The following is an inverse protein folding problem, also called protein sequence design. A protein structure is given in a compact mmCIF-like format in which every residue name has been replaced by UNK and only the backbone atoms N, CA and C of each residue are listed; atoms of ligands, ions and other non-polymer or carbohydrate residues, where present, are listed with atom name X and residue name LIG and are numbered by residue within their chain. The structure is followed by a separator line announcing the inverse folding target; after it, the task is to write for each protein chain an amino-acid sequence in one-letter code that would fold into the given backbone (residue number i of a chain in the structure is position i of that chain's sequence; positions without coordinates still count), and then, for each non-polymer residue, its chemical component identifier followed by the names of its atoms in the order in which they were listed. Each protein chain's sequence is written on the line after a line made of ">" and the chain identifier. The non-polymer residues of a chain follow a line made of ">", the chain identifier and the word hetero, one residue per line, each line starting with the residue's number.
data_IF_773257116943
#
_entry.id   IF_773257116943
#
_cell.length_a   1.000
_cell.length_b   1.000
_cell.length_c   1.000
_cell.angle_alpha   90.00
_cell.angle_beta   90.00
_cell.angle_gamma   90.00
#
_symmetry.space_group_name_H-M   'P 1'
#
loop_
_entity.id
_entity.type
_entity.pdbx_description
1 polymer ?
#
# COMPACT_ATOMS: atom_id res chain seq x y z
N UNK A 1 2.58 -10.56 -14.06
CA UNK A 1 1.93 -10.18 -13.46
C UNK A 1 3.11 -9.41 -12.19
N UNK A 2 3.21 -8.59 -11.85
CA UNK A 2 4.09 -8.38 -10.78
C UNK A 2 3.02 -8.10 -9.48
N UNK A 3 4.24 -9.00 -8.35
CA UNK A 3 3.23 -9.38 -7.19
C UNK A 3 4.20 -8.22 -6.21
N UNK A 4 3.69 -7.35 -5.42
CA UNK A 4 4.43 -6.85 -4.55
C UNK A 4 3.35 -6.36 -2.98
N UNK A 5 4.69 -6.85 -2.09
CA UNK A 5 4.63 -7.37 -0.72
C UNK A 5 4.79 -5.88 0.09
N UNK A 6 4.45 -5.00 0.90
CA UNK A 6 5.00 -4.03 1.52
C UNK A 6 4.57 -4.03 3.12
N UNK A 7 5.81 -4.01 3.63
CA UNK A 7 5.55 -3.65 4.83
C UNK A 7 5.53 -2.26 5.65
N UNK A 8 4.63 -1.72 6.60
CA UNK A 8 4.61 0.16 6.82
C UNK A 8 4.73 -0.40 8.08
N UNK A 9 5.68 0.26 8.41
CA UNK A 9 6.02 0.45 10.42
C UNK A 9 5.31 2.41 10.68
N UNK A 10 4.33 1.83 11.16
CA UNK A 10 4.22 3.16 11.99
C UNK A 10 5.52 3.91 12.58
N UNK A 11 5.21 4.84 12.72
CA UNK A 11 6.79 5.50 13.29
C UNK A 11 6.01 5.58 14.76
N UNK A 12 5.00 6.59 14.65
CA UNK A 12 4.41 7.40 16.21
C UNK A 12 2.90 6.27 16.53
N UNK A 13 2.74 5.89 17.63
CA UNK A 13 1.46 5.11 17.87
C UNK A 13 0.41 5.89 17.91
N UNK A 14 0.41 7.56 18.03
CA UNK A 14 -0.67 8.27 18.28
C UNK A 14 -1.08 8.63 16.35
N UNK A 15 -0.06 7.88 15.64
CA UNK A 15 -0.54 8.01 13.75
C UNK A 15 -1.07 6.89 13.58
N UNK A 16 -1.48 6.01 14.39
CA UNK A 16 -1.81 3.92 13.90
C UNK A 16 -3.17 4.74 13.28
N UNK A 17 -3.71 5.31 13.60
CA UNK A 17 -5.77 4.92 13.68
C UNK A 17 -5.48 6.03 12.19
N UNK A 18 -4.99 6.73 12.18
CA UNK A 18 -5.00 7.94 11.07
C UNK A 18 -4.03 7.20 9.87
N UNK A 19 -2.86 6.59 9.98
CA UNK A 19 -2.54 5.87 9.03
C UNK A 19 -3.46 4.67 8.22
N UNK A 20 -4.19 3.95 9.14
CA UNK A 20 -5.05 2.74 8.75
C UNK A 20 -6.22 3.59 8.05
N UNK A 21 -6.93 4.40 8.30
CA UNK A 21 -8.00 5.49 7.15
C UNK A 21 -7.48 5.60 6.22
N UNK A 22 -6.51 6.17 6.23
CA UNK A 22 -5.60 7.13 4.94
C UNK A 22 -5.30 5.85 3.87
N UNK A 23 -4.58 4.28 4.61
CA UNK A 23 -4.31 3.06 3.83
C UNK A 23 -6.26 2.54 3.35
N UNK A 24 -6.58 2.79 4.09
CA UNK A 24 -8.01 2.44 3.33
C UNK A 24 -8.89 3.08 2.39
N UNK A 25 -8.46 4.52 2.26
CA UNK A 25 -8.86 4.87 1.34
C UNK A 25 -8.02 5.33 -0.20
N UNK A 26 -6.66 4.81 0.04
CA UNK A 26 -5.90 4.41 -0.77
C UNK A 26 -5.83 3.52 -1.22
N UNK A 27 -6.15 2.35 -0.69
CA UNK A 27 -6.71 0.63 -1.31
C UNK A 27 -8.09 0.81 -2.08
N UNK A 28 -8.95 1.12 -1.82
CA UNK A 28 -10.41 1.87 -2.18
C UNK A 28 -9.70 2.36 -3.60
N UNK A 29 -9.28 3.10 -3.89
CA UNK A 29 -9.05 3.82 -5.07
C UNK A 29 -7.88 3.10 -5.68
N UNK A 30 -6.91 2.78 -5.54
CA UNK A 30 -6.45 1.69 -5.91
C UNK A 30 -6.85 0.30 -6.49
N UNK A 31 -7.59 -0.63 -6.01
CA UNK A 31 -8.45 -1.35 -6.80
C UNK A 31 -9.12 -1.28 -7.91
N UNK A 32 -9.53 0.52 -7.89
CA UNK A 32 -10.49 0.79 -9.36
C UNK A 32 -9.66 1.13 -10.10
N UNK A 33 -8.13 1.15 -10.47
CA UNK A 33 -7.36 1.46 -11.11
C UNK A 33 -6.78 0.43 -12.19
N UNK A 34 -6.80 0.82 -13.29
CA UNK A 34 -6.74 0.15 -14.69
C UNK A 34 -5.61 -0.70 -14.23
N UNK A 35 -5.57 -2.33 -14.11
CA UNK A 35 -4.77 -3.35 -14.53
C UNK A 35 -4.30 -3.41 -12.87
N UNK A 36 -4.81 -3.19 -11.89
CA UNK A 36 -4.69 -3.58 -10.64
C UNK A 36 -5.72 -4.90 -10.49
N UNK A 37 -5.11 -5.82 -10.20
CA UNK A 37 -5.38 -7.15 -9.87
C UNK A 37 -6.21 -7.13 -8.07
N UNK A 38 -5.33 -7.03 -7.47
CA UNK A 38 -5.06 -6.87 -6.11
C UNK A 38 -4.76 -5.64 -5.54
N UNK A 39 -5.55 -5.08 -4.39
CA UNK A 39 -4.86 -4.16 -3.88
C UNK A 39 -5.22 -4.40 -2.00
N UNK A 40 -4.57 -5.26 -1.32
CA UNK A 40 -5.25 -5.72 0.02
C UNK A 40 -4.48 -4.70 1.34
N UNK A 41 -5.35 -4.48 2.21
CA UNK A 41 -4.66 -3.71 3.19
C UNK A 41 -5.11 -4.53 4.18
N UNK A 42 -3.69 -5.02 5.02
CA UNK A 42 -3.81 -5.57 6.60
C UNK A 42 -3.39 -4.30 7.71
N UNK A 43 -4.33 -5.15 8.79
CA UNK A 43 -3.82 -4.31 10.02
C UNK A 43 -2.85 -5.69 10.85
N UNK A 44 -1.97 -5.66 11.25
CA UNK A 44 -1.15 -7.13 12.08
C UNK A 44 -2.09 -6.72 13.33
N UNK A 45 -2.35 -8.12 13.59
CA UNK A 45 -3.12 -8.46 14.69
C UNK A 45 -2.09 -8.43 15.95
N UNK A 46 -0.46 -8.94 15.73
CA UNK A 46 0.49 -9.14 15.87
C UNK A 46 1.32 -7.89 16.93
N UNK A 47 1.48 -7.13 15.62
CA UNK A 47 2.27 -5.48 16.11
C UNK A 47 1.44 -4.44 15.13
N UNK A 48 0.55 -3.63 16.41
CA UNK A 48 -0.50 -2.90 15.81
C UNK A 48 0.21 -1.65 15.04
N UNK A 49 1.44 -1.43 15.20
CA UNK A 49 1.97 -0.18 14.53
C UNK A 49 2.40 -0.69 13.19
N UNK A 50 2.39 -2.03 12.73
CA UNK A 50 2.27 -2.65 11.22
C UNK A 50 1.24 -2.74 10.85
N UNK A 51 0.95 -2.38 8.82
CA UNK A 51 0.25 -2.52 8.26
C UNK A 51 1.30 -3.21 6.82
N UNK A 52 0.42 -3.97 6.09
CA UNK A 52 0.64 -4.85 4.92
C UNK A 52 -0.06 -4.40 4.15
N UNK A 53 0.66 -4.13 2.78
CA UNK A 53 0.15 -4.16 1.30
C UNK A 53 0.31 -5.26 0.17
N UNK A 54 -0.44 -5.49 -0.22
CA UNK A 54 -0.79 -6.92 -0.42
C UNK A 54 -0.74 -6.57 -2.14
N UNK A 55 -0.25 -6.24 -2.73
CA UNK A 55 -0.98 -5.95 -4.63
C UNK A 55 -0.52 -6.88 -5.80
N UNK A 56 -1.25 -6.84 -6.43
CA UNK A 56 -1.00 -7.44 -7.42
C UNK A 56 -1.32 -6.41 -8.65
N UNK A 57 -0.15 -6.11 -9.68
CA UNK A 57 -0.05 -5.55 -10.99
C UNK A 57 -0.36 -6.23 -12.10
N UNK A 58 -1.03 -5.50 -13.50
CA UNK A 58 -0.94 -6.77 -14.73
C UNK A 58 0.49 -6.55 -15.22
N UNK A 59 1.00 -5.54 -15.06
CA UNK A 59 2.50 -5.07 -15.53
C UNK A 59 3.26 -3.72 -15.26
N UNK A 60 4.44 -3.47 -15.29
CA UNK A 60 4.96 -2.47 -14.94
C UNK A 60 4.63 -0.86 -15.29
N UNK A 61 4.04 -1.08 -16.89
CA UNK A 61 3.12 -0.23 -17.11
C UNK A 61 1.90 0.50 -15.98
N UNK A 62 0.96 -0.60 -16.00
CA UNK A 62 -0.15 -0.66 -14.80
C UNK A 62 0.53 0.01 -13.51
N UNK A 63 1.59 -0.34 -12.71
CA UNK A 63 2.56 0.26 -11.50
C UNK A 63 2.70 1.33 -12.02
N UNK A 64 3.73 2.03 -13.12
CA UNK A 64 3.84 3.04 -13.13
C UNK A 64 2.70 4.50 -13.19
N UNK A 65 1.82 3.82 -13.93
CA UNK A 65 0.63 4.57 -13.36
C UNK A 65 -0.29 4.68 -12.19
N UNK A 66 -0.42 3.96 -11.58
CA UNK A 66 -0.61 3.86 -9.91
C UNK A 66 -0.13 4.91 -9.58
N UNK A 67 1.50 4.94 -9.60
CA UNK A 67 2.38 5.86 -8.88
C UNK A 67 2.08 7.82 -9.37
N UNK A 68 1.19 7.65 -10.60
CA UNK A 68 0.72 8.86 -10.89
C UNK A 68 -0.29 9.02 -10.61
N UNK A 69 -1.31 8.16 -10.07
CA UNK A 69 -2.77 8.33 -9.96
C UNK A 69 -3.13 8.94 -8.54
N UNK A 70 -4.38 9.85 -8.31
CA UNK A 70 -4.86 10.36 -7.38
C UNK A 70 -4.63 9.91 -5.96
N UNK A 71 -4.73 8.44 -5.32
CA UNK A 71 -4.60 7.88 -4.41
C UNK A 71 -3.14 8.33 -4.09
N UNK A 72 -1.94 7.65 -5.23
CA UNK A 72 -0.63 7.49 -4.98
C UNK A 72 -0.46 9.07 -4.57
N UNK A 73 -0.49 10.02 -5.09
CA UNK A 73 0.16 11.58 -5.42
C UNK A 73 -0.48 12.39 -4.12
N UNK A 74 -2.04 12.17 -3.73
CA UNK A 74 -2.61 13.48 -2.49
C UNK A 74 -2.86 11.98 -1.19
N UNK A 75 -2.85 11.08 -1.34
CA UNK A 75 -3.34 10.41 0.18
C UNK A 75 -1.68 9.24 0.25
N UNK A 76 -0.93 8.47 -0.60
CA UNK A 76 -0.01 7.26 0.48
C UNK A 76 1.15 8.57 0.22
N UNK A 77 1.65 8.90 -0.97
CA UNK A 77 3.00 9.69 -1.22
C UNK A 77 3.21 10.94 -0.26
N UNK A 78 2.64 11.55 0.14
CA UNK A 78 2.55 12.99 1.22
C UNK A 78 1.63 12.95 2.93
N UNK A 79 0.87 11.65 2.97
CA UNK A 79 0.39 11.76 3.92
C UNK A 79 0.79 10.65 5.00
N UNK A 80 1.16 9.37 4.15
CA UNK A 80 1.32 8.10 4.79
C UNK A 80 3.21 7.61 4.95
N UNK A 81 3.43 8.16 3.74
CA UNK A 81 5.40 7.45 3.32
C UNK A 81 5.73 8.30 4.72
N UNK A 82 5.50 10.14 5.08
CA UNK A 82 6.59 10.65 5.88
C UNK A 82 6.04 9.85 7.03
N UNK A 83 4.95 8.98 7.67
CA UNK A 83 4.27 8.45 8.89
C UNK A 83 5.02 7.00 9.47
N UNK A 84 5.83 6.35 8.34
CA UNK A 84 6.14 5.07 8.26
C UNK A 84 7.70 4.81 7.71
N UNK A 85 8.42 3.83 8.16
CA UNK A 85 9.13 2.82 7.40
C UNK A 85 8.55 1.68 6.47
N UNK A 86 8.84 2.31 5.54
CA UNK A 86 8.54 1.90 4.41
C UNK A 86 9.23 0.24 3.94
N UNK A 87 8.70 -0.69 4.02
CA UNK A 87 9.75 -1.84 3.41
C UNK A 87 9.08 -2.49 2.45
N UNK A 88 9.05 -2.12 1.18
CA UNK A 88 8.77 -3.00 -0.24
C UNK A 88 9.55 -4.11 -0.81
N UNK A 89 8.75 -5.42 -1.48
CA UNK A 89 9.30 -6.38 -1.53
C UNK A 89 8.31 -6.89 -2.92
N UNK A 90 9.31 -6.62 -3.93
CA UNK A 90 8.67 -7.58 -5.10
C UNK A 90 8.77 -8.99 -5.04
N UNK A 91 7.95 -9.14 -5.36
CA UNK A 91 8.18 -11.07 -4.80
C UNK A 91 7.33 -11.56 -6.33
N UNK A 92 8.09 -13.28 -6.31
CA UNK A 92 7.58 -14.18 -7.18
C UNK A 92 6.73 -15.21 -6.59
N UNK A 93 5.51 -15.47 -7.01
CA UNK A 93 4.29 -16.03 -6.74
C UNK A 93 5.26 -17.80 -7.16
N UNK A 94 5.16 -18.50 -5.73
CA UNK A 94 5.63 -19.85 -5.95
C UNK A 94 4.81 -20.89 -6.07
N UNK A 95 3.65 -20.24 -5.67
CA UNK A 95 2.81 -21.78 -5.84
C UNK A 95 1.21 -21.23 -7.11
#
# INVERSE_FOLDING_TARGET
>A
MLYINVQLKVKDAADIAKVGQLLQEHGRLSRAEPGCQRFDVYHSQSDPSVYLLCEYWDSEAALDQHRLAPGYLTIYKPQVIPLVDRTPHMCDLLN
#
